data_IF_064824403915
#
_entry.id   IF_064824403915
#
_cell.length_a   1.000
_cell.length_b   1.000
_cell.length_c   1.000
_cell.angle_alpha   90.00
_cell.angle_beta   90.00
_cell.angle_gamma   90.00
#
_symmetry.space_group_name_H-M   'P 1'
#
loop_
_entity.id
_entity.type
_entity.pdbx_description
1 polymer ?
#
# COMPACT_ATOMS: atom_id res chain seq x y z
N UNK A 1 -16.08 -4.63 -7.71
CA UNK A 1 -15.97 -3.18 -8.03
C UNK A 1 -16.02 -1.93 -8.74
N UNK A 2 -17.25 -2.93 -9.68
CA UNK A 2 -17.68 -1.33 -10.27
C UNK A 2 -17.69 -0.01 -10.45
N UNK A 3 -16.87 0.75 -10.61
CA UNK A 3 -16.61 2.43 -10.72
C UNK A 3 -16.34 3.09 -9.41
N UNK A 4 -15.88 2.01 -7.80
CA UNK A 4 -15.41 2.19 -7.18
C UNK A 4 -13.80 2.83 -7.72
N UNK A 5 -13.75 4.22 -6.90
CA UNK A 5 -12.41 5.10 -6.93
C UNK A 5 -11.38 4.52 -5.75
N UNK A 6 -10.48 3.60 -6.32
CA UNK A 6 -9.23 2.92 -5.38
C UNK A 6 -7.81 3.97 -5.61
N UNK A 7 -7.42 4.34 -5.11
CA UNK A 7 -6.33 4.74 -4.98
C UNK A 7 -4.75 4.34 -4.20
N UNK A 8 -4.23 3.90 -4.87
CA UNK A 8 -2.91 3.10 -4.69
C UNK A 8 -1.62 4.03 -4.93
N UNK A 9 -0.95 3.61 -3.43
CA UNK A 9 -0.08 4.36 -3.31
C UNK A 9 1.48 3.66 -3.98
N UNK A 10 2.72 4.27 -4.87
CA UNK A 10 3.66 3.08 -5.01
C UNK A 10 3.32 2.36 -5.97
N UNK A 11 3.04 2.74 -6.97
CA UNK A 11 2.19 1.91 -8.11
C UNK A 11 3.11 1.37 -9.71
N UNK A 12 4.48 2.01 -9.39
CA UNK A 12 5.17 2.07 -10.56
C UNK A 12 5.57 0.54 -11.15
N UNK A 13 5.57 -0.38 -9.58
CA UNK A 13 6.27 -1.78 -10.02
C UNK A 13 5.63 -2.79 -8.90
N UNK A 14 6.16 -4.35 -8.92
CA UNK A 14 5.87 -4.83 -8.19
C UNK A 14 4.33 -5.13 -7.64
N UNK A 15 4.25 -5.12 -6.18
CA UNK A 15 2.72 -5.21 -5.72
C UNK A 15 1.81 -4.44 -6.06
N UNK A 16 2.38 -2.96 -6.01
CA UNK A 16 1.54 -1.51 -6.67
C UNK A 16 1.04 -1.84 -8.34
N UNK A 17 1.66 -2.12 -8.59
CA UNK A 17 1.64 -2.64 -10.53
C UNK A 17 0.61 -3.67 -10.54
N UNK A 18 1.01 -5.18 -10.22
CA UNK A 18 -0.07 -5.56 -9.66
C UNK A 18 -1.93 -5.43 -9.01
N UNK A 19 -1.63 -4.41 -7.85
CA UNK A 19 -2.57 -4.58 -7.79
C UNK A 19 -3.67 -3.34 -8.76
N UNK A 20 -3.05 -2.37 -9.64
CA UNK A 20 -3.50 -1.68 -9.85
C UNK A 20 -4.10 -2.34 -11.46
N UNK A 21 -3.76 -3.34 -11.65
CA UNK A 21 -4.44 -4.01 -12.71
C UNK A 21 -5.14 -5.35 -12.36
N UNK A 22 -4.87 -5.54 -11.34
CA UNK A 22 -5.85 -6.46 -10.33
C UNK A 22 -7.47 -5.77 -10.57
N UNK A 23 -7.14 -4.52 -9.86
CA UNK A 23 -8.29 -3.75 -9.78
C UNK A 23 -8.98 -2.99 -10.72
N UNK A 24 -7.85 -2.81 -12.14
CA UNK A 24 -8.57 -2.47 -13.22
C UNK A 24 -9.61 -3.41 -13.97
N UNK A 25 -9.28 -5.02 -14.00
CA UNK A 25 -10.26 -5.68 -14.48
C UNK A 25 -11.16 -6.01 -14.00
N UNK A 26 -11.24 -5.60 -12.06
CA UNK A 26 -12.53 -5.76 -11.50
C UNK A 26 -13.45 -4.52 -11.67
N UNK A 27 -13.02 -3.02 -13.02
CA UNK A 27 -13.56 -1.71 -13.27
C UNK A 27 -13.92 -0.74 -12.52
N UNK A 28 -12.67 -0.75 -11.80
CA UNK A 28 -12.31 0.42 -10.62
C UNK A 28 -11.68 1.75 -11.45
N UNK A 29 -11.91 2.76 -10.97
CA UNK A 29 -11.54 4.06 -11.37
C UNK A 29 -10.01 3.86 -10.31
N UNK A 30 -8.95 4.53 -10.63
CA UNK A 30 -7.76 4.22 -10.33
C UNK A 30 -6.93 5.43 -10.45
N UNK A 31 -6.94 5.81 -9.07
CA UNK A 31 -5.59 6.95 -8.75
C UNK A 31 -4.53 6.52 -8.51
N UNK A 32 -3.54 6.50 -9.07
CA UNK A 32 -2.19 5.89 -8.68
C UNK A 32 -1.25 7.31 -8.96
N UNK A 33 -0.29 6.94 -8.01
CA UNK A 33 1.19 7.53 -7.66
C UNK A 33 2.28 6.58 -7.52
N UNK A 34 3.47 7.50 -7.67
CA UNK A 34 4.99 7.04 -7.31
C UNK A 34 5.57 7.80 -8.23
N UNK A 35 7.06 8.05 -7.19
CA UNK A 35 8.23 8.62 -7.79
C UNK A 35 8.37 8.64 -9.51
N UNK A 36 8.69 7.26 -10.15
CA UNK A 36 9.22 7.14 -11.32
C UNK A 36 7.76 7.28 -12.53
N UNK A 37 7.89 8.56 -13.38
CA UNK A 37 7.32 8.75 -14.20
C UNK A 37 7.01 7.56 -15.42
N UNK A 38 7.81 7.35 -15.60
CA UNK A 38 8.00 6.29 -16.93
C UNK A 38 7.36 4.98 -16.50
N UNK A 39 7.36 4.41 -15.36
CA UNK A 39 6.94 3.06 -14.37
C UNK A 39 5.70 3.08 -14.89
N UNK A 40 5.19 4.67 -13.91
CA UNK A 40 3.47 5.37 -13.63
C UNK A 40 3.21 4.98 -15.28
N UNK A 41 3.64 5.65 -16.06
CA UNK A 41 2.73 6.45 -17.34
C UNK A 41 2.23 4.29 -17.91
N UNK A 42 3.70 3.41 -17.89
CA UNK A 42 3.54 1.90 -18.77
C UNK A 42 2.26 1.78 -17.70
N UNK A 43 2.21 1.37 -16.96
CA UNK A 43 1.08 0.80 -15.43
C UNK A 43 -0.08 1.54 -16.34
N UNK A 44 -0.41 2.81 -15.90
CA UNK A 44 -1.47 3.39 -16.63
C UNK A 44 -2.20 2.48 -18.15
N UNK A 45 -1.08 3.06 -19.21
CA UNK A 45 -1.08 2.64 -20.54
C UNK A 45 -1.93 0.79 -20.41
N UNK A 46 -1.14 0.25 -19.56
CA UNK A 46 -1.68 -1.12 -19.16
C UNK A 46 -2.99 -1.34 -18.64
N UNK A 47 -3.24 -0.86 -17.57
CA UNK A 47 -4.89 -0.53 -16.90
C UNK A 47 -5.60 0.07 -17.72
N UNK A 48 -5.52 0.90 -18.56
CA UNK A 48 -6.14 1.41 -19.27
C UNK A 48 -6.91 0.36 -20.53
N UNK A 49 -5.56 -0.44 -21.13
CA UNK A 49 -5.97 -1.52 -22.18
C UNK A 49 -6.78 -2.31 -21.52
N UNK A 50 -7.28 -2.69 -20.12
CA UNK A 50 -7.95 -3.39 -19.23
C UNK A 50 -9.13 -2.45 -19.24
N UNK A 51 -9.60 -1.32 -20.22
CA UNK A 51 -10.80 -0.78 -20.07
C UNK A 51 -11.08 0.12 -18.58
N UNK A 52 -9.84 0.20 -17.65
CA UNK A 52 -10.05 1.05 -16.54
C UNK A 52 -10.34 2.11 -16.72
N UNK A 53 -10.56 3.60 -15.80
CA UNK A 53 -10.45 4.69 -16.43
C UNK A 53 -8.96 5.01 -14.81
N UNK A 54 -7.77 5.37 -15.56
CA UNK A 54 -6.85 6.23 -14.53
C UNK A 54 -6.82 7.23 -14.54
N UNK A 55 -6.25 8.25 -13.68
CA UNK A 55 -5.27 9.21 -13.15
C UNK A 55 -3.67 8.44 -12.23
N UNK A 56 -3.27 8.78 -13.29
CA UNK A 56 -1.49 8.48 -12.75
C UNK A 56 -1.01 10.32 -12.36
N UNK A 57 -0.48 10.29 -11.43
CA UNK A 57 -0.11 11.30 -10.69
C UNK A 57 1.64 11.07 -10.26
N UNK A 58 2.59 11.84 -10.88
CA UNK A 58 4.26 11.53 -10.35
C UNK A 58 4.04 12.44 -8.98
N UNK A 59 4.46 11.46 -7.67
CA UNK A 59 4.50 12.18 -6.54
C UNK A 59 5.21 11.17 -5.54
N UNK A 60 5.88 12.00 -4.73
CA UNK A 60 6.92 12.04 -3.74
C UNK A 60 5.70 11.77 -2.16
N UNK A 61 5.21 10.65 -1.47
CA UNK A 61 4.40 10.67 -0.60
C UNK A 61 5.42 10.93 0.50
N UNK A 62 6.18 11.35 0.20
CA UNK A 62 7.32 11.78 1.68
C UNK A 62 6.93 13.23 2.25
N UNK A 63 6.27 13.86 0.68
CA UNK A 63 6.12 15.51 0.74
C UNK A 63 4.89 15.47 1.04
N UNK A 64 4.42 16.43 2.34
CA UNK A 64 2.69 16.64 2.44
C UNK A 64 2.14 17.64 1.26
N UNK A 65 2.91 18.17 0.63
CA UNK A 65 2.43 18.65 -0.59
C UNK A 65 2.11 17.81 -1.76
N UNK A 66 2.24 17.28 -2.07
CA UNK A 66 2.46 16.19 -3.14
C UNK A 66 1.63 15.13 -2.73
N UNK A 67 1.24 14.64 -1.61
CA UNK A 67 0.26 14.23 -1.16
C UNK A 67 -0.95 15.29 -1.47
N UNK A 68 -1.72 16.24 -0.92
CA UNK A 68 -1.86 16.81 -1.10
C UNK A 68 -2.31 17.33 -2.40
N UNK A 69 -1.37 17.29 -3.50
CA UNK A 69 -2.10 17.59 -4.77
C UNK A 69 -2.65 16.05 -5.39
N UNK A 70 -2.28 15.01 -5.29
CA UNK A 70 -2.11 14.15 -5.47
C UNK A 70 -3.54 13.46 -5.13
N UNK A 71 -3.98 13.92 -3.73
CA UNK A 71 -5.62 13.31 -3.06
C UNK A 71 -6.59 14.29 -3.90
N UNK A 72 -5.95 15.55 -4.34
CA UNK A 72 -7.09 16.77 -4.47
C UNK A 72 -7.65 16.20 -5.79
N UNK A 73 -6.17 16.27 -6.74
CA UNK A 73 -6.36 15.57 -8.15
C UNK A 73 -7.48 14.48 -8.52
N UNK A 74 -7.39 13.39 -7.77
CA UNK A 74 -8.17 12.59 -7.44
C UNK A 74 -9.68 12.12 -7.45
N UNK A 75 -9.77 13.58 -6.04
CA UNK A 75 -11.12 13.71 -5.87
C UNK A 75 -12.04 15.13 -6.82
N UNK A 76 -10.89 16.32 -7.65
CA UNK A 76 -11.58 16.87 -8.73
C UNK A 76 -11.88 15.45 -9.83
N UNK A 77 -11.11 14.46 -10.04
CA UNK A 77 -11.46 13.57 -11.48
C UNK A 77 -12.68 13.00 -10.84
N UNK A 78 -12.39 12.24 -9.48
CA UNK A 78 -13.52 11.08 -9.36
C UNK A 78 -14.40 11.20 -8.38
N UNK A 79 -13.76 12.56 -7.61
CA UNK A 79 -15.40 13.16 -6.70
C UNK A 79 -15.20 12.23 -5.45
N UNK A 80 -14.55 11.55 -5.12
CA UNK A 80 -14.25 10.55 -3.86
C UNK A 80 -13.28 9.73 -4.11
N UNK A 81 -12.51 8.93 -3.14
CA UNK A 81 -11.85 8.15 -2.88
C UNK A 81 -12.34 6.66 -1.75
N UNK A 82 -12.98 5.66 -2.55
CA UNK A 82 -13.85 4.67 -1.64
C UNK A 82 -12.46 3.37 -1.23
N UNK A 83 -12.00 3.52 -1.81
CA UNK A 83 -10.31 2.25 -1.04
C UNK A 83 -8.73 3.47 -1.07
N UNK A 84 -8.48 3.37 -0.21
CA UNK A 84 -6.74 3.59 -0.24
C UNK A 84 -5.74 2.46 -0.15
N UNK A 85 -5.02 2.22 -0.69
CA UNK A 85 -3.60 0.90 -0.67
C UNK A 85 -2.97 1.89 -0.06
N UNK A 86 -2.20 1.90 0.81
CA UNK A 86 -1.25 2.28 1.29
C UNK A 86 0.17 1.47 1.29
N UNK A 87 1.15 1.39 -0.23
CA UNK A 87 1.51 0.04 -0.90
C UNK A 87 2.78 0.91 -0.87
N UNK A 88 3.45 1.98 -1.21
CA UNK A 88 4.59 2.44 -1.49
C UNK A 88 6.18 2.80 -0.42
N UNK A 89 7.13 1.86 -0.18
CA UNK A 89 8.00 1.61 0.50
C UNK A 89 9.40 1.49 0.03
N UNK A 90 10.02 1.63 0.55
CA UNK A 90 11.59 1.35 0.89
C UNK A 90 12.47 1.25 1.46
N UNK A 91 13.21 -0.21 0.98
CA UNK A 91 13.96 -0.89 2.31
C UNK A 91 14.89 -0.71 2.69
N UNK A 92 15.44 0.50 2.12
CA UNK A 92 16.69 1.22 2.78
C UNK A 92 18.23 0.33 2.02
N UNK A 93 19.21 0.77 2.86
CA UNK A 93 20.54 0.29 2.21
C UNK A 93 20.18 -1.32 1.93
N UNK A 94 21.12 -1.69 0.78
CA UNK A 94 21.26 -3.15 0.33
C UNK A 94 22.76 -3.29 -0.18
N UNK A 95 24.02 -4.13 0.70
CA UNK A 95 22.99 -4.94 1.74
C UNK A 95 22.66 -4.09 3.46
N UNK A 96 21.43 -4.92 3.49
CA UNK A 96 21.15 -3.97 5.15
C UNK A 96 22.04 -4.32 5.79
N UNK A 97 22.03 -3.33 6.72
CA UNK A 97 23.31 -3.46 8.07
C UNK A 97 22.83 -3.63 9.18
N UNK A 98 23.73 -4.07 10.04
CA UNK A 98 22.92 -4.07 11.51
C UNK A 98 22.48 -2.84 12.07
N UNK A 99 21.81 -2.54 13.08
CA UNK A 99 21.15 -1.26 13.70
C UNK A 99 22.43 -0.87 14.48
N UNK A 100 23.21 -1.42 14.56
CA UNK A 100 24.82 -0.23 15.31
C UNK A 100 24.89 0.37 14.17
N UNK A 101 25.39 -0.21 12.91
CA UNK A 101 26.25 -0.05 11.60
C UNK A 101 24.98 0.92 10.91
N UNK A 102 23.97 1.41 11.53
CA UNK A 102 22.74 1.65 10.04
C UNK A 102 23.01 3.14 9.86
N UNK A 103 23.23 3.81 9.15
CA UNK A 103 23.19 5.05 8.86
C UNK A 103 21.30 5.80 9.25
N UNK A 104 21.96 7.27 10.25
CA UNK A 104 21.36 7.74 10.72
C UNK A 104 20.35 8.06 9.94
N UNK A 105 20.47 8.86 8.54
CA UNK A 105 19.41 9.31 7.66
C UNK A 105 18.77 8.58 6.75
N UNK A 106 19.86 7.09 6.72
CA UNK A 106 18.84 6.23 5.71
C UNK A 106 17.77 5.72 6.98
N UNK A 107 18.33 5.47 7.94
CA UNK A 107 16.87 5.13 9.23
C UNK A 107 15.87 5.90 9.13
N UNK A 108 15.87 7.32 9.31
CA UNK A 108 15.04 8.16 9.29
C UNK A 108 14.51 8.12 7.48
N UNK A 109 15.18 8.03 6.83
CA UNK A 109 14.14 7.91 5.23
C UNK A 109 13.12 6.92 5.25
N UNK A 110 13.79 5.70 5.80
CA UNK A 110 13.01 4.24 5.53
C UNK A 110 11.65 4.33 6.85
N UNK A 111 11.76 4.89 8.20
CA UNK A 111 10.47 5.48 8.73
C UNK A 111 9.67 6.59 8.11
N UNK A 112 9.84 7.84 7.65
CA UNK A 112 9.38 8.83 7.28
C UNK A 112 9.22 8.27 5.92
N UNK A 113 9.63 7.45 4.99
CA UNK A 113 8.81 7.09 3.66
C UNK A 113 7.78 6.00 3.72
N UNK A 114 8.08 4.73 4.71
CA UNK A 114 7.02 3.68 4.77
C UNK A 114 5.94 3.98 5.70
N UNK A 115 6.11 4.87 7.05
CA UNK A 115 5.30 5.08 7.91
C UNK A 115 4.72 6.50 8.37
N UNK A 116 5.61 7.00 8.36
CA UNK A 116 4.49 8.52 8.05
C UNK A 116 4.10 8.71 7.09
N UNK A 117 4.51 8.78 5.67
CA UNK A 117 3.71 8.55 4.69
C UNK A 117 2.54 8.28 4.36
N UNK A 118 2.32 6.57 5.29
CA UNK A 118 1.30 6.13 5.21
C UNK A 118 0.35 6.75 5.95
N UNK A 119 0.67 7.46 6.91
CA UNK A 119 0.14 8.77 8.05
C UNK A 119 -0.63 9.63 7.15
N UNK A 120 0.25 10.14 6.30
CA UNK A 120 -0.09 11.47 5.63
C UNK A 120 -1.17 11.31 4.97
N UNK A 121 -1.40 9.96 3.76
CA UNK A 121 -1.99 9.89 3.07
C UNK A 121 -3.26 9.46 3.63
N UNK A 122 -3.35 8.60 4.74
CA UNK A 122 -4.43 8.14 5.32
C UNK A 122 -5.07 9.27 6.19
N UNK A 123 -4.41 10.33 6.98
CA UNK A 123 -4.81 11.46 7.30
C UNK A 123 -5.71 12.41 6.50
N UNK A 124 -5.19 12.54 4.91
CA UNK A 124 -5.70 13.48 4.25
C UNK A 124 -6.60 12.99 3.75
N UNK A 125 -7.18 11.51 3.27
CA UNK A 125 -8.49 10.51 2.76
C UNK A 125 -9.55 10.49 3.95
N UNK A 126 -9.26 10.38 5.07
CA UNK A 126 -10.08 10.15 6.23
C UNK A 126 -11.36 10.85 6.05
N UNK A 127 -11.32 12.19 5.97
CA UNK A 127 -12.57 13.04 5.97
C UNK A 127 -13.71 12.89 4.76
N UNK A 128 -13.06 12.73 3.70
CA UNK A 128 -14.42 12.26 2.94
C UNK A 128 -14.67 10.69 2.94
N UNK A 129 -13.97 9.72 3.26
CA UNK A 129 -14.83 8.99 4.07
C UNK A 129 -15.49 8.80 4.74
N UNK A 130 -15.23 9.52 5.83
CA UNK A 130 -16.21 10.19 7.03
C UNK A 130 -17.58 10.71 6.60
N UNK A 131 -17.33 11.82 5.58
CA UNK A 131 -18.54 12.18 5.83
C UNK A 131 -19.94 11.57 4.77
N UNK A 132 -18.83 10.17 4.14
CA UNK A 132 -19.68 9.07 3.28
C UNK A 132 -20.35 8.21 4.56
N UNK A 133 -19.60 8.09 5.71
CA UNK A 133 -19.28 7.03 6.32
C UNK A 133 -19.12 5.64 5.66
N UNK A 134 -18.30 5.53 4.80
CA UNK A 134 -17.51 4.38 3.80
C UNK A 134 -16.40 4.32 3.26
N UNK A 135 -15.26 3.59 3.75
CA UNK A 135 -14.17 3.36 3.19
C UNK A 135 -13.74 2.12 3.36
N UNK A 136 -12.56 1.57 2.77
CA UNK A 136 -11.69 0.71 3.24
C UNK A 136 -10.26 1.48 2.74
N UNK A 137 -9.27 1.19 3.83
CA UNK A 137 -7.78 1.25 4.06
C UNK A 137 -7.34 0.16 4.34
N UNK A 138 -6.30 0.52 3.40
CA UNK A 138 -5.21 -1.20 3.53
C UNK A 138 -4.20 -0.48 3.55
N UNK A 139 -3.16 -0.76 4.67
CA UNK A 139 -1.55 -1.05 5.02
C UNK A 139 -0.81 -2.16 4.44
N UNK A 140 0.06 -2.23 3.39
CA UNK A 140 0.75 -3.23 3.08
C UNK A 140 1.73 -3.35 4.04
N UNK A 141 1.75 -4.41 5.08
CA UNK A 141 2.78 -4.61 6.11
C UNK A 141 3.66 -5.92 5.20
N UNK A 142 4.40 -6.44 6.56
CA UNK A 142 5.11 -7.82 6.36
C UNK A 142 5.57 -8.72 7.41
N UNK A 143 6.18 -9.90 7.69
CA UNK A 143 6.18 -10.71 8.53
C UNK A 143 7.33 -9.72 9.53
N UNK A 144 7.91 -9.25 9.01
CA UNK A 144 9.02 -8.44 9.94
C UNK A 144 7.96 -6.82 10.66
N UNK A 145 7.07 -6.73 10.52
CA UNK A 145 6.11 -5.74 10.86
C UNK A 145 5.70 -6.34 12.68
N UNK A 146 5.38 -7.49 12.69
CA UNK A 146 5.45 -7.76 14.11
C UNK A 146 6.56 -8.92 14.49
N UNK A 147 7.41 -9.47 13.87
CA UNK A 147 8.38 -10.34 14.67
C UNK A 147 10.01 -9.10 14.31
N UNK A 148 10.78 -9.29 15.12
CA UNK A 148 11.78 -8.38 14.65
C UNK A 148 13.01 -9.41 14.33
N UNK A 149 13.72 -9.15 13.18
CA UNK A 149 14.62 -10.27 12.59
C UNK A 149 15.96 -9.02 12.40
N UNK A 150 17.39 -9.71 12.90
CA UNK A 150 18.34 -9.24 12.53
C UNK A 150 18.67 -8.81 11.21
N UNK A 151 18.85 -7.90 10.85
CA UNK A 151 19.42 -7.09 9.66
C UNK A 151 18.34 -7.00 8.81
N UNK A 152 17.27 -6.81 9.50
CA UNK A 152 15.95 -6.01 8.87
C UNK A 152 15.63 -4.75 9.85
N UNK A 153 16.55 -4.00 10.68
CA UNK A 153 16.83 -2.65 11.13
C UNK A 153 15.40 -1.60 10.75
N UNK A 154 15.74 -0.73 10.26
CA UNK A 154 14.81 0.05 9.72
C UNK A 154 13.60 0.07 9.27
N UNK A 155 13.91 -1.35 8.05
CA UNK A 155 12.59 -1.61 7.47
C UNK A 155 11.74 -1.88 8.45
N UNK A 156 12.05 -3.10 9.17
CA UNK A 156 10.94 -3.81 10.11
C UNK A 156 10.67 -2.68 11.15
N UNK A 157 11.55 -2.15 11.92
CA UNK A 157 10.72 -0.89 12.16
C UNK A 157 9.69 -0.31 11.77
N UNK A 158 10.14 0.33 11.04
CA UNK A 158 8.90 1.22 9.77
C UNK A 158 7.49 0.11 9.70
N UNK A 159 7.99 -1.15 9.40
CA UNK A 159 6.39 -2.35 9.24
C UNK A 159 6.20 -2.16 10.65
N UNK A 160 6.34 -2.41 11.85
CA UNK A 160 5.82 -2.24 13.49
C UNK A 160 5.08 -0.88 13.55
N UNK A 161 5.70 0.13 12.77
CA UNK A 161 4.78 1.63 13.32
C UNK A 161 3.62 1.84 12.36
N UNK A 162 3.46 0.86 10.77
CA UNK A 162 2.80 0.69 10.09
C UNK A 162 1.39 -0.17 10.66
N UNK A 163 1.55 -1.02 11.32
CA UNK A 163 0.40 -2.00 11.49
C UNK A 163 0.22 -1.30 13.02
N UNK A 164 1.24 -0.54 14.01
CA UNK A 164 0.27 0.07 15.20
C UNK A 164 -0.78 1.55 14.42
N UNK A 165 0.38 2.02 13.64
CA UNK A 165 -0.91 2.98 12.94
C UNK A 165 -2.11 2.54 12.50
N UNK A 166 -2.42 1.26 11.94
CA UNK A 166 -3.48 0.19 11.69
C UNK A 166 -4.32 0.29 12.48
N UNK A 167 -4.07 -0.48 13.87
CA UNK A 167 -4.71 -0.52 15.03
C UNK A 167 -5.08 0.93 15.47
N UNK A 168 -4.68 1.34 15.59
CA UNK A 168 -4.65 3.07 16.14
C UNK A 168 -6.11 3.69 15.06
N UNK A 169 -5.69 3.62 13.83
CA UNK A 169 -6.87 4.07 13.35
C UNK A 169 -8.12 3.15 13.21
N UNK A 170 -8.14 2.19 13.25
CA UNK A 170 -9.21 0.87 13.24
C UNK A 170 -9.94 1.21 14.54
N UNK A 171 -9.17 1.90 16.09
CA UNK A 171 -9.91 1.82 16.95
C UNK A 171 -10.47 3.03 17.42
N UNK A 172 -10.03 4.56 16.99
CA UNK A 172 -10.40 5.79 16.34
C UNK A 172 -11.83 5.65 15.48
N UNK A 173 -11.86 4.90 14.15
CA UNK A 173 -12.84 4.94 13.77
C UNK A 173 -14.11 3.57 13.84
N UNK A 174 -13.87 2.70 14.85
CA UNK A 174 -14.70 1.98 15.19
C UNK A 174 -15.98 2.25 15.30
N UNK A 175 -16.32 3.67 15.61
CA UNK A 175 -17.81 3.70 15.46
C UNK A 175 -18.73 4.68 14.16
N UNK A 176 -17.57 3.96 12.80
CA UNK A 176 -18.23 4.55 11.59
C UNK A 176 -18.42 3.06 10.96
N UNK A 177 -18.43 3.40 9.39
CA UNK A 177 -17.90 2.45 8.54
C UNK A 177 -16.64 2.64 7.65
N UNK A 178 -15.89 3.10 8.43
CA UNK A 178 -14.62 3.38 7.47
C UNK A 178 -13.66 1.99 7.90
N UNK A 179 -13.48 1.27 7.43
CA UNK A 179 -12.06 0.17 7.84
C UNK A 179 -10.84 0.43 7.28
N UNK A 180 -9.79 0.05 8.56
CA UNK A 180 -8.62 -0.08 8.17
C UNK A 180 -7.92 -1.39 8.66
N UNK A 181 -7.64 -2.17 7.91
CA UNK A 181 -6.84 -3.45 7.58
C UNK A 181 -5.52 -3.37 7.42
N UNK A 182 -4.83 -4.33 7.57
CA UNK A 182 -3.32 -4.25 7.56
C UNK A 182 -3.49 -5.88 6.57
N UNK A 183 -2.39 -5.96 4.92
CA UNK A 183 -1.93 -7.25 4.53
C UNK A 183 0.00 -7.12 4.45
N UNK A 184 -0.37 -8.24 4.65
CA UNK A 184 1.32 -8.90 5.06
C UNK A 184 1.22 -9.84 3.49
N UNK A 185 1.49 -9.41 2.33
CA UNK A 185 1.68 -9.84 1.26
C UNK A 185 2.69 -11.54 1.14
N UNK A 186 3.40 -11.56 2.19
CA UNK A 186 4.82 -12.39 1.95
C UNK A 186 5.49 -11.95 0.98
N UNK A 187 6.72 -13.20 1.04
CA UNK A 187 7.78 -13.01 0.11
C UNK A 187 7.56 -13.12 -1.33
N UNK A 188 7.95 -12.14 -2.43
CA UNK A 188 7.32 -12.16 -4.06
C UNK A 188 8.48 -12.12 -4.71
N UNK A 189 7.88 -12.38 -5.93
CA UNK A 189 9.56 -12.40 -7.04
C UNK A 189 9.37 -10.53 -7.45
N UNK A 190 10.08 -9.59 -6.89
CA UNK A 190 10.20 -8.47 -7.01
C UNK A 190 11.44 -7.88 -6.73
N UNK A 191 11.85 -6.64 -7.49
CA UNK A 191 13.02 -6.08 -7.26
C UNK A 191 13.51 -5.63 -5.84
N UNK A 192 12.52 -5.41 -4.92
CA UNK A 192 12.93 -4.98 -3.53
C UNK A 192 13.02 -6.18 -2.93
N UNK A 193 12.94 -7.42 -2.79
CA UNK A 193 13.20 -8.83 -2.52
C UNK A 193 14.40 -9.28 -2.67
N UNK A 194 14.55 -9.14 -4.27
CA UNK A 194 15.85 -9.69 -4.75
C UNK A 194 16.74 -8.27 -4.05
N UNK A 195 16.97 -7.24 -3.86
CA UNK A 195 17.72 -6.34 -2.74
C UNK A 195 17.86 -7.08 -1.37
N UNK A 196 16.62 -7.22 -0.86
CA UNK A 196 16.69 -7.72 0.82
C UNK A 196 17.14 -9.21 0.91
N UNK A 197 17.10 -10.03 0.09
CA UNK A 197 17.19 -11.77 -0.24
C UNK A 197 18.06 -12.00 -1.81
N UNK A 198 19.32 -11.86 -1.77
CA UNK A 198 19.93 -11.89 -3.17
C UNK A 198 20.65 -13.01 -3.43
N UNK A 199 20.62 -13.85 -2.59
CA UNK A 199 20.86 -15.32 -2.81
C UNK A 199 19.42 -16.68 -2.37
N UNK A 200 18.90 -15.79 -2.71
CA UNK A 200 17.16 -16.66 -2.44
C UNK A 200 17.17 -17.52 -3.76
N UNK A 201 17.04 -18.72 -2.59
CA UNK A 201 17.43 -20.24 -4.14
C UNK A 201 15.84 -20.48 -3.73
N UNK A 202 14.58 -20.39 -2.99
CA UNK A 202 13.45 -20.79 -3.59
C UNK A 202 12.27 -20.39 -4.03
N UNK A 203 11.59 -20.90 -4.61
CA UNK A 203 10.25 -19.97 -5.66
C UNK A 203 9.65 -19.25 -4.18
N UNK A 204 9.51 -17.93 -4.88
CA UNK A 204 8.52 -17.03 -5.04
C UNK A 204 7.21 -16.92 -5.35
N UNK A 205 6.40 -16.80 -4.40
CA UNK A 205 4.95 -15.94 -5.26
C UNK A 205 5.24 -15.03 -6.39
N UNK A 206 3.89 -14.57 -6.86
CA UNK A 206 4.18 -13.83 -8.01
C UNK A 206 3.12 -12.65 -7.62
N UNK A 207 3.16 -11.19 -7.40
CA UNK A 207 2.77 -10.19 -7.14
C UNK A 207 1.36 -9.97 -7.71
N UNK A 208 0.99 -10.87 -8.59
CA UNK A 208 -0.26 -11.17 -8.99
C UNK A 208 -1.25 -12.01 -8.44
N UNK A 209 -0.36 -13.30 -7.76
CA UNK A 209 -0.94 -14.38 -6.87
C UNK A 209 -1.60 -13.71 -5.60
N UNK A 210 -1.21 -12.98 -5.00
CA UNK A 210 -1.67 -12.41 -3.60
C UNK A 210 -2.60 -11.04 -3.98
N UNK A 211 -2.91 -10.57 -4.78
CA UNK A 211 -3.92 -9.75 -4.92
C UNK A 211 -5.16 -10.40 -4.18
N UNK A 212 -5.90 -11.06 -4.45
CA UNK A 212 -7.26 -11.40 -3.74
C UNK A 212 -7.87 -10.86 -2.83
N UNK A 213 -6.41 -11.21 -1.53
CA UNK A 213 -6.71 -10.34 -0.42
C UNK A 213 -7.49 -9.05 -0.31
N UNK A 214 -6.28 -8.12 -1.01
CA UNK A 214 -7.04 -6.88 -1.73
C UNK A 214 -8.34 -5.97 -2.26
N UNK A 215 -8.59 -7.03 -2.74
CA UNK A 215 -9.80 -7.29 -3.77
C UNK A 215 -11.55 -7.45 -2.84
N UNK A 216 -10.88 -8.35 -1.88
CA UNK A 216 -11.75 -8.65 -1.00
C UNK A 216 -11.98 -7.56 0.17
N UNK A 217 -10.92 -7.19 0.62
CA UNK A 217 -10.71 -6.16 2.41
C UNK A 217 -11.67 -4.76 1.28
N UNK A 218 -10.97 -4.82 -0.19
CA UNK A 218 -11.45 -3.15 -0.78
C UNK A 218 -13.61 -3.83 -1.34
N UNK A 219 -13.93 -4.78 -1.15
CA UNK A 219 -15.57 -4.81 -1.21
C UNK A 219 -16.31 -4.61 -0.28
N UNK A 220 -17.85 -4.89 -0.69
CA UNK A 220 -18.51 -4.93 0.56
C UNK A 220 -18.19 -6.65 1.18
N UNK A 221 -18.29 -7.37 0.74
CA UNK A 221 -17.61 -8.72 1.77
C UNK A 221 -16.93 -8.88 2.93
N UNK A 222 -15.97 -7.43 3.16
CA UNK A 222 -15.02 -7.16 3.94
C UNK A 222 -16.00 -6.52 4.95
N UNK A 223 -17.32 -6.16 4.96
CA UNK A 223 -17.81 -5.22 5.92
C UNK A 223 -17.90 -5.92 7.11
N UNK A 224 -17.59 -5.20 8.10
CA UNK A 224 -17.37 -5.07 9.55
C UNK A 224 -15.87 -6.30 10.14
N UNK A 225 -15.01 -6.05 9.07
CA UNK A 225 -13.56 -6.45 9.31
C UNK A 225 -12.83 -5.19 9.54
N UNK A 226 -12.42 -4.39 10.47
CA UNK A 226 -11.26 -3.41 10.94
C UNK A 226 -10.41 -4.18 12.45
N UNK A 227 -9.20 -3.53 11.55
CA UNK A 227 -7.85 -3.57 12.62
C UNK A 227 -7.30 -4.87 12.98
N UNK A 228 -7.89 -5.85 11.36
CA UNK A 228 -6.98 -6.93 11.42
C UNK A 228 -6.20 -7.25 10.39
N UNK A 229 -5.04 -8.38 11.04
CA UNK A 229 -3.82 -8.65 10.27
C UNK A 229 -4.15 -9.50 8.96
N UNK A 230 -3.85 -9.52 7.82
CA UNK A 230 -4.24 -11.07 6.38
C UNK A 230 -2.83 -11.34 6.19
N UNK A 231 -2.30 -12.85 6.53
CA UNK A 231 -1.25 -13.07 5.37
C UNK A 231 -2.00 -13.77 4.34
N UNK A 232 -1.16 -12.87 2.50
CA UNK A 232 -2.08 -12.99 1.68
C UNK A 232 -1.35 -14.34 1.00
N UNK A 233 -0.58 -14.87 1.33
CA UNK A 233 0.17 -16.15 1.06
C UNK A 233 -0.55 -17.74 2.02
N UNK A 234 -1.22 -17.46 2.90
CA UNK A 234 -1.63 -18.63 3.58
C UNK A 234 -3.15 -18.92 2.97
N UNK A 235 -3.33 -20.11 2.64
CA UNK A 235 -4.83 -20.86 2.27
C UNK A 235 -5.48 -20.39 3.39
N UNK A 236 -6.07 -19.16 3.41
CA UNK A 236 -7.52 -19.02 4.24
C UNK A 236 -8.80 -19.48 3.34
N UNK A 237 -9.31 -20.80 4.07
CA UNK A 237 -10.50 -20.56 3.38
C UNK A 237 -11.85 -19.61 3.41
N UNK A 238 -11.63 -18.72 2.72
CA UNK A 238 -12.25 -17.07 2.53
C UNK A 238 -13.75 -17.78 2.04
#
# INVERSE_FOLDING_TARGET
MNKKVVMITGASKGLGRALTLAFAKEGARLAICSRSEEGLIKVKEEAVRLGAEVLAVTADISKSRDVERFIATAEEAYGHIDVLINNASILGPSPMPLLLDYPEDAFSAVLHINAVSSFLVTRRVIPGMLERNDGSIINVTSEVGHTGFAGWGAYGISKFAVEGLTETWADELSETNVRVNMVDPGEMETEMHQMAVPDCDYPLAKPEDVVGIFLYLASSKSAGINGQRFEAQLEEEL
#
